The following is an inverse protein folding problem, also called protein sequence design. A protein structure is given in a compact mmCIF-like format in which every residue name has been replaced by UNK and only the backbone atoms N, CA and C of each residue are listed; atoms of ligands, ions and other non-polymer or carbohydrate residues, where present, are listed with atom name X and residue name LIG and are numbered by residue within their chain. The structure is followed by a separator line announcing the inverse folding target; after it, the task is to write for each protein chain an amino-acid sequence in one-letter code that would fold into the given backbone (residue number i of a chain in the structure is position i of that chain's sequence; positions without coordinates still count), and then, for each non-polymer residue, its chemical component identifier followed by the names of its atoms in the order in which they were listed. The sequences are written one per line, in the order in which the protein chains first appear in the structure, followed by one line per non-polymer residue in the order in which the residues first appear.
data_IF_647610454795
#
_entry.id   IF_647610454795
#
_cell.length_a   1.000
_cell.length_b   1.000
_cell.length_c   1.000
_cell.angle_alpha   90.00
_cell.angle_beta   90.00
_cell.angle_gamma   90.00
#
_symmetry.space_group_name_H-M   'P 1'
#
loop_
_entity.id
_entity.type
_entity.pdbx_description
1 polymer ?
#
# COMPACT_ATOMS: atom_id res chain seq x y z
N UNK A 1 -24.16 19.40 -25.37
CA UNK A 1 -24.19 19.56 -23.93
C UNK A 1 -25.35 19.47 -24.08
N UNK A 2 -26.53 20.86 -24.57
CA UNK A 2 -28.11 20.00 -24.18
C UNK A 2 -28.70 18.78 -25.02
N UNK A 3 -28.63 18.79 -25.76
CA UNK A 3 -28.64 17.20 -26.78
C UNK A 3 -28.02 16.01 -25.90
N UNK A 4 -26.82 16.33 -24.77
CA UNK A 4 -26.54 15.02 -23.61
C UNK A 4 -26.82 15.16 -22.50
N UNK A 5 -27.72 15.66 -21.85
CA UNK A 5 -28.40 15.99 -20.62
C UNK A 5 -29.60 15.82 -20.09
N UNK A 6 -30.48 16.77 -21.75
CA UNK A 6 -31.76 16.22 -21.82
C UNK A 6 -32.38 17.68 -22.60
N UNK A 7 -31.91 19.07 -22.66
CA UNK A 7 -32.13 20.41 -23.14
C UNK A 7 -31.21 21.21 -22.74
N UNK A 8 -31.26 22.13 -23.75
CA UNK A 8 -30.20 23.12 -23.19
C UNK A 8 -30.39 24.11 -21.90
N UNK A 9 -31.98 24.39 -21.61
CA UNK A 9 -32.71 25.03 -20.23
C UNK A 9 -31.78 24.30 -19.08
N UNK A 10 -31.27 22.78 -19.31
CA UNK A 10 -30.95 22.02 -18.07
C UNK A 10 -29.71 22.30 -18.18
N UNK A 11 -28.96 22.62 -19.32
CA UNK A 11 -27.31 22.98 -18.82
C UNK A 11 -27.02 24.03 -18.30
N UNK A 12 -28.15 25.20 -18.44
CA UNK A 12 -28.14 26.88 -18.27
C UNK A 12 -28.33 26.54 -16.87
N UNK A 13 -29.50 26.06 -16.20
CA UNK A 13 -30.25 25.63 -14.95
C UNK A 13 -28.77 25.49 -13.80
N UNK A 14 -28.30 24.43 -15.11
CA UNK A 14 -26.90 23.80 -13.74
C UNK A 14 -25.64 24.65 -13.44
N UNK A 15 -25.41 25.37 -14.88
CA UNK A 15 -24.06 26.48 -15.19
C UNK A 15 -24.79 27.48 -14.10
N UNK A 16 -25.60 27.78 -13.10
CA UNK A 16 -26.61 29.14 -12.96
C UNK A 16 -26.41 28.80 -11.18
N UNK A 17 -26.20 27.51 -11.08
CA UNK A 17 -26.10 26.75 -9.68
C UNK A 17 -28.28 26.98 -9.07
N UNK A 18 -28.93 26.60 -9.95
CA UNK A 18 -30.48 26.76 -9.72
C UNK A 18 -30.50 25.16 -9.88
N UNK A 19 -30.20 24.01 -10.31
CA UNK A 19 -30.30 22.97 -10.21
C UNK A 19 -29.05 21.98 -10.10
N UNK A 20 -28.93 21.41 -8.99
CA UNK A 20 -27.71 20.30 -8.88
C UNK A 20 -27.55 18.91 -9.65
N UNK A 21 -26.47 18.71 -10.58
CA UNK A 21 -26.80 17.90 -11.29
C UNK A 21 -26.55 16.63 -10.79
N UNK A 22 -26.95 15.02 -10.78
CA UNK A 22 -26.60 14.20 -10.55
C UNK A 22 -25.57 13.39 -11.08
N UNK A 23 -24.82 12.06 -10.74
CA UNK A 23 -23.69 12.18 -11.23
C UNK A 23 -23.50 11.45 -12.34
N UNK A 24 -24.83 10.47 -12.96
CA UNK A 24 -24.72 10.42 -14.09
C UNK A 24 -24.53 11.35 -15.07
N UNK A 25 -25.34 12.89 -14.70
CA UNK A 25 -25.16 14.10 -15.62
C UNK A 25 -24.02 14.67 -15.74
N UNK A 26 -23.24 14.74 -14.35
CA UNK A 26 -22.24 14.84 -14.40
C UNK A 26 -20.75 14.56 -14.51
N UNK A 27 -20.71 12.98 -15.00
CA UNK A 27 -20.17 11.88 -15.82
C UNK A 27 -19.71 12.72 -17.13
N UNK A 28 -21.67 12.68 -17.98
CA UNK A 28 -21.41 12.69 -19.37
C UNK A 28 -21.01 14.38 -19.80
N UNK A 29 -20.97 15.32 -18.67
CA UNK A 29 -20.22 16.35 -18.97
C UNK A 29 -19.03 16.39 -18.68
N UNK A 30 -18.26 15.89 -17.90
CA UNK A 30 -17.16 15.42 -17.93
C UNK A 30 -16.64 15.01 -18.83
N UNK A 31 -17.32 14.09 -19.71
CA UNK A 31 -17.04 13.02 -20.92
C UNK A 31 -17.04 14.00 -22.41
N UNK A 32 -18.16 14.95 -22.01
CA UNK A 32 -18.03 15.75 -23.18
C UNK A 32 -16.95 17.13 -23.55
N UNK A 33 -16.84 17.54 -22.25
CA UNK A 33 -15.75 18.48 -22.21
C UNK A 33 -14.30 17.76 -22.13
N UNK A 34 -14.25 16.61 -22.14
CA UNK A 34 -12.87 15.94 -21.92
C UNK A 34 -11.89 16.35 -21.08
N UNK A 35 -12.84 16.41 -19.82
CA UNK A 35 -12.40 16.10 -18.47
C UNK A 35 -12.37 14.83 -17.62
N UNK A 36 -11.71 14.51 -16.77
CA UNK A 36 -11.73 13.41 -16.32
C UNK A 36 -13.02 13.60 -14.50
N UNK A 37 -13.57 12.95 -14.44
CA UNK A 37 -14.26 13.08 -13.59
C UNK A 37 -13.07 13.82 -12.03
N UNK A 38 -12.71 13.22 -11.89
CA UNK A 38 -11.30 13.11 -11.25
C UNK A 38 -10.76 14.59 -10.99
N UNK A 39 -10.63 15.47 -12.01
CA UNK A 39 -10.28 16.60 -12.30
C UNK A 39 -11.12 17.65 -12.00
N UNK A 40 -12.35 17.05 -12.24
CA UNK A 40 -13.34 17.92 -12.11
C UNK A 40 -13.84 18.56 -10.74
N UNK A 41 -13.71 16.83 -9.81
CA UNK A 41 -13.80 16.96 -8.07
C UNK A 41 -12.31 17.65 -7.83
N UNK A 42 -11.39 17.61 -8.31
CA UNK A 42 -9.99 18.28 -8.04
C UNK A 42 -10.27 19.34 -7.68
N UNK A 43 -10.55 20.23 -9.05
CA UNK A 43 -10.90 21.44 -9.48
C UNK A 43 -11.61 22.41 -8.91
N UNK A 44 -13.59 21.58 -8.26
CA UNK A 44 -13.97 22.46 -7.39
C UNK A 44 -14.00 22.13 -6.29
N UNK A 45 -13.64 21.19 -5.50
CA UNK A 45 -13.79 21.26 -3.64
C UNK A 45 -12.18 20.75 -3.22
N UNK A 46 -11.21 21.13 -3.99
CA UNK A 46 -10.29 20.89 -3.65
C UNK A 46 -9.28 19.37 -4.02
N UNK A 47 -8.19 19.17 -3.64
CA UNK A 47 -7.57 17.83 -3.69
C UNK A 47 -7.64 17.60 -1.71
N UNK A 48 -8.89 16.82 -1.42
CA UNK A 48 -8.85 16.43 0.07
C UNK A 48 -8.29 14.92 0.38
N UNK A 49 -7.91 14.62 0.72
CA UNK A 49 -6.97 13.52 1.13
C UNK A 49 -8.63 12.77 2.37
N UNK A 50 -8.47 11.56 2.00
CA UNK A 50 -9.53 10.57 2.88
C UNK A 50 -9.22 10.57 3.89
N UNK A 51 -9.72 9.73 4.95
CA UNK A 51 -9.56 9.72 6.81
C UNK A 51 -8.51 8.65 6.42
N UNK A 52 -8.41 7.76 5.26
CA UNK A 52 -7.35 6.81 4.97
C UNK A 52 -5.66 7.37 4.67
N UNK A 53 -5.87 8.32 3.93
CA UNK A 53 -4.65 8.86 3.34
C UNK A 53 -4.20 9.83 4.46
N UNK A 54 -4.42 10.52 5.30
CA UNK A 54 -4.13 10.76 6.97
C UNK A 54 -3.71 10.08 7.52
N UNK A 55 -4.00 9.08 7.91
CA UNK A 55 -3.67 7.98 8.56
C UNK A 55 -2.59 6.85 7.95
N UNK A 56 -2.37 7.13 6.93
CA UNK A 56 -0.91 6.67 6.11
C UNK A 56 -0.02 7.44 6.24
N UNK A 57 -0.36 8.54 6.06
CA UNK A 57 0.62 9.78 6.56
C UNK A 57 1.53 9.72 7.28
N UNK A 58 0.41 10.00 8.20
CA UNK A 58 0.70 9.84 10.03
C UNK A 58 1.87 8.40 10.25
N UNK A 59 1.24 7.68 9.63
CA UNK A 59 1.85 6.10 10.24
C UNK A 59 3.45 6.15 9.43
N UNK A 60 3.34 6.48 7.97
CA UNK A 60 4.61 6.82 7.36
C UNK A 60 5.13 7.84 7.78
N UNK A 61 5.27 9.15 8.64
CA UNK A 61 6.15 10.13 9.33
C UNK A 61 6.23 9.72 10.68
N UNK A 62 5.60 8.64 11.14
CA UNK A 62 5.98 8.37 12.94
C UNK A 62 7.00 7.41 12.34
N UNK A 63 6.87 6.12 11.24
CA UNK A 63 7.86 5.05 11.14
C UNK A 63 9.31 5.39 10.79
N UNK A 64 8.82 7.07 9.83
CA UNK A 64 10.71 6.77 9.49
C UNK A 64 11.51 8.10 10.57
N UNK A 65 10.34 8.96 11.42
CA UNK A 65 11.03 9.69 12.64
C UNK A 65 11.18 8.79 13.64
N UNK A 66 10.76 7.35 13.52
CA UNK A 66 11.39 6.58 14.71
C UNK A 66 10.25 6.98 16.17
N UNK A 67 9.11 7.70 16.02
CA UNK A 67 8.56 8.36 16.92
C UNK A 67 6.82 7.41 17.04
N UNK A 68 8.33 6.48 17.91
CA UNK A 68 6.77 4.80 18.88
C UNK A 68 5.93 5.49 19.87
N UNK A 69 6.15 6.87 20.34
CA UNK A 69 4.97 7.51 21.28
C UNK A 69 4.47 8.12 20.50
N UNK A 70 4.26 8.75 19.61
CA UNK A 70 2.87 8.97 19.08
C UNK A 70 2.20 7.83 18.15
N UNK A 71 2.82 6.74 17.79
CA UNK A 71 2.20 5.46 17.78
C UNK A 71 1.59 4.75 19.01
N UNK A 72 1.86 4.64 19.81
CA UNK A 72 1.34 4.03 20.82
C UNK A 72 0.36 5.15 21.32
N UNK A 73 0.37 6.18 21.72
CA UNK A 73 -1.08 7.27 22.23
C UNK A 73 -1.80 6.94 20.73
N UNK A 74 -1.83 6.50 19.57
CA UNK A 74 -2.71 6.34 18.21
C UNK A 74 -3.47 4.96 18.74
N UNK A 75 -2.58 4.28 19.30
CA UNK A 75 -2.56 2.58 19.37
C UNK A 75 -3.53 2.99 20.96
N UNK A 76 -3.76 3.37 21.53
CA UNK A 76 -4.47 3.81 22.79
C UNK A 76 -5.85 4.33 22.09
N UNK A 77 -5.58 5.70 21.82
CA UNK A 77 -6.71 5.96 21.03
C UNK A 77 -7.98 5.01 20.42
N UNK A 78 -7.03 4.46 19.40
CA UNK A 78 -8.05 3.38 18.21
C UNK A 78 -8.77 2.20 19.15
N UNK A 79 -7.23 2.05 20.31
CA UNK A 79 -8.02 0.56 21.33
C UNK A 79 -9.16 1.23 21.83
N UNK A 80 -9.48 2.35 22.49
CA UNK A 80 -10.65 2.77 23.25
C UNK A 80 -11.35 2.83 22.85
N UNK A 81 -11.70 3.68 21.09
CA UNK A 81 -12.77 3.64 20.48
C UNK A 81 -13.19 1.87 20.15
N UNK A 82 -12.00 1.59 19.51
CA UNK A 82 -12.77 -0.37 19.67
C UNK A 82 -12.95 -0.67 20.60
N UNK A 83 -13.04 -0.70 21.70
CA UNK A 83 -13.38 -0.97 23.04
C UNK A 83 -14.94 -0.68 23.50
N UNK A 84 -15.17 1.04 23.11
CA UNK A 84 -16.24 1.37 22.90
C UNK A 84 -17.54 0.92 21.73
N UNK A 85 -17.19 0.37 20.57
CA UNK A 85 -17.57 -0.29 19.09
C UNK A 85 -16.96 -1.07 18.65
N UNK A 86 -17.10 -2.33 19.38
CA UNK A 86 -16.08 -3.75 19.01
C UNK A 86 -16.89 -4.22 17.44
N UNK A 87 -17.71 -3.49 17.05
CA UNK A 87 -18.27 -4.03 15.62
C UNK A 87 -18.27 -3.07 15.00
N UNK A 88 -17.40 -1.60 14.83
CA UNK A 88 -17.04 -1.44 13.76
C UNK A 88 -15.67 -1.98 13.09
N UNK A 89 -16.06 -1.88 12.21
CA UNK A 89 -14.64 -2.61 11.17
C UNK A 89 -13.60 -1.53 11.06
N UNK A 90 -14.32 -0.61 10.59
CA UNK A 90 -13.15 1.10 10.23
C UNK A 90 -12.39 1.05 11.57
N UNK A 91 -13.42 1.22 12.78
CA UNK A 91 -11.90 1.29 13.73
C UNK A 91 -11.04 0.16 13.88
N UNK A 92 -11.47 -1.31 14.09
CA UNK A 92 -10.59 -2.58 13.82
C UNK A 92 -9.52 -1.76 12.97
N UNK A 93 -9.57 -2.25 12.18
CA UNK A 93 -8.97 -1.72 10.52
C UNK A 93 -7.86 -0.55 10.74
N UNK A 94 -7.77 -0.14 11.29
CA UNK A 94 -7.20 1.29 11.77
C UNK A 94 -6.27 1.32 12.96
N UNK A 95 -7.08 0.44 14.24
CA UNK A 95 -6.22 0.05 14.81
C UNK A 95 -4.91 -1.24 14.64
N UNK A 96 -5.38 -1.93 14.01
CA UNK A 96 -4.72 -2.74 13.21
C UNK A 96 -3.48 -2.13 12.39
N UNK A 97 -3.52 -1.43 11.51
CA UNK A 97 -2.48 -0.58 10.69
C UNK A 97 -1.61 0.43 11.41
N UNK A 98 -2.26 1.00 12.80
CA UNK A 98 -1.20 1.42 14.37
C UNK A 98 -0.10 0.29 14.50
N UNK A 99 -0.80 -0.62 14.77
CA UNK A 99 -0.23 -2.02 14.96
C UNK A 99 0.91 -2.35 14.63
N UNK A 100 0.28 -2.58 13.23
CA UNK A 100 0.96 -3.27 12.41
C UNK A 100 2.53 -2.27 12.50
N UNK A 101 2.75 -0.72 12.21
CA UNK A 101 3.57 0.12 12.05
C UNK A 101 4.22 -0.41 13.64
N UNK A 102 4.22 -0.19 14.30
CA UNK A 102 4.51 -0.35 15.77
C UNK A 102 5.11 -1.88 16.00
N UNK A 103 4.60 -2.91 15.40
CA UNK A 103 5.66 -4.36 15.27
C UNK A 103 6.38 -4.20 14.26
N UNK A 104 6.22 -3.61 12.86
CA UNK A 104 7.37 -3.37 12.25
C UNK A 104 8.45 -3.04 12.83
N UNK A 105 8.91 -2.19 14.14
CA UNK A 105 10.19 -1.71 14.82
C UNK A 105 10.80 -3.06 15.03
N UNK A 106 9.92 -3.79 15.49
CA UNK A 106 10.80 -4.92 16.31
C UNK A 106 10.54 -6.52 15.56
N UNK A 107 10.26 -6.49 14.44
CA UNK A 107 9.36 -7.59 13.49
C UNK A 107 8.94 -8.56 13.69
N UNK A 108 7.29 -8.02 14.71
CA UNK A 108 6.72 -8.69 15.45
C UNK A 108 5.58 -9.12 14.64
N UNK A 109 4.83 -10.61 14.70
CA UNK A 109 4.11 -10.47 14.52
C UNK A 109 2.32 -10.13 15.35
N UNK A 110 1.21 -10.32 14.62
CA UNK A 110 0.36 -10.01 15.94
C UNK A 110 -0.35 -10.93 16.59
N UNK A 111 -1.46 -11.06 17.33
CA UNK A 111 -1.71 -12.25 17.77
C UNK A 111 -2.11 -12.74 17.53
N UNK A 112 -2.71 -14.45 17.47
CA UNK A 112 -3.57 -15.42 16.45
C UNK A 112 -4.56 -14.74 16.61
N UNK A 113 -5.74 -14.30 17.28
CA UNK A 113 -6.76 -13.72 17.33
C UNK A 113 -6.79 -12.29 16.50
N UNK A 114 -5.69 -11.66 16.20
CA UNK A 114 -6.06 -10.16 15.39
C UNK A 114 -5.55 -10.51 14.04
N UNK A 115 -4.78 -11.55 13.64
CA UNK A 115 -4.43 -12.15 13.28
C UNK A 115 -5.22 -13.05 11.93
N UNK A 116 -6.00 -13.80 12.47
CA UNK A 116 -7.18 -14.26 11.71
C UNK A 116 -8.26 -13.28 11.98
N UNK A 117 -8.71 -12.28 12.55
CA UNK A 117 -9.87 -11.27 12.23
C UNK A 117 -9.69 -11.23 11.03
N UNK A 118 -8.19 -10.08 10.59
CA UNK A 118 -7.92 -9.52 9.61
C UNK A 118 -7.91 -10.58 8.52
N UNK A 119 -7.27 -12.03 8.30
CA UNK A 119 -7.51 -12.87 7.00
C UNK A 119 -8.85 -13.41 6.76
N UNK A 120 -9.36 -12.96 8.25
CA UNK A 120 -11.31 -13.55 7.41
C UNK A 120 -11.62 -12.47 6.88
N UNK A 121 -11.51 -11.28 7.38
CA UNK A 121 -11.87 -9.95 6.57
C UNK A 121 -11.10 -10.02 4.81
N UNK A 122 -9.72 -10.35 4.48
CA UNK A 122 -9.56 -10.77 3.38
C UNK A 122 -10.15 -11.52 2.62
N UNK A 123 -10.51 -12.95 3.09
CA UNK A 123 -10.82 -14.00 2.46
C UNK A 123 -12.48 -13.14 2.31
N UNK A 124 -13.25 -12.20 3.04
CA UNK A 124 -14.53 -12.21 2.31
C UNK A 124 -14.25 -10.78 0.78
N UNK A 125 -13.22 -10.45 0.82
CA UNK A 125 -12.92 -9.35 0.16
C UNK A 125 -13.11 -10.38 -1.62
N UNK A 126 -13.82 -10.12 -2.46
CA UNK A 126 -14.86 -10.42 -3.90
C UNK A 126 -13.95 -9.67 -5.18
N UNK A 127 -13.72 -7.99 -4.90
CA UNK A 127 -12.78 -7.39 -5.50
C UNK A 127 -11.93 -6.66 -5.18
N UNK A 128 -11.04 -6.84 -4.96
CA UNK A 128 -9.89 -6.07 -3.90
C UNK A 128 -9.94 -4.59 -4.55
N UNK A 129 -10.73 -3.18 -3.17
CA UNK A 129 -10.01 -1.85 -3.80
C UNK A 129 -9.03 -1.59 -3.51
N UNK A 130 -9.03 -0.10 -3.41
CA UNK A 130 -7.91 0.77 -3.02
C UNK A 130 -7.57 0.16 -1.26
N UNK A 131 -9.17 0.43 -1.22
CA UNK A 131 -8.97 0.57 0.52
C UNK A 131 -8.52 -0.70 1.06
N UNK A 132 -8.78 -2.14 0.64
CA UNK A 132 -8.73 -3.43 0.84
C UNK A 132 -6.91 -3.68 0.75
N UNK A 133 -6.32 -3.15 -0.52
CA UNK A 133 -4.43 -2.85 -0.56
C UNK A 133 -3.93 -1.98 -0.02
N UNK A 134 -4.33 -1.13 0.51
CA UNK A 134 -3.97 -0.39 1.84
C UNK A 134 -3.72 -0.92 2.97
N UNK A 135 -5.29 -1.59 3.67
CA UNK A 135 -5.07 -2.06 4.78
C UNK A 135 -4.02 -3.35 4.68
N UNK A 136 -4.03 -4.44 3.21
CA UNK A 136 -3.25 -5.38 3.64
C UNK A 136 -1.35 -4.89 3.07
N UNK A 137 -1.25 -3.89 3.03
CA UNK A 137 0.18 -3.07 2.71
C UNK A 137 0.36 -2.61 3.74
N UNK A 138 -0.07 -2.28 4.59
CA UNK A 138 0.12 -2.06 6.35
C UNK A 138 0.49 -3.14 7.10
N UNK A 139 -0.64 -4.33 6.87
CA UNK A 139 -0.84 -4.73 7.61
C UNK A 139 0.30 -6.28 7.71
N UNK A 140 0.70 -6.61 6.38
CA UNK A 140 1.24 -7.81 6.10
C UNK A 140 2.43 -7.96 7.11
N UNK A 141 2.96 -6.88 7.13
CA UNK A 141 4.53 -7.23 7.65
C UNK A 141 3.99 -8.03 9.66
N UNK A 142 2.82 -7.77 9.99
CA UNK A 142 2.53 -8.32 11.41
C UNK A 142 1.74 -9.99 11.18
N UNK A 143 1.58 -10.25 9.94
CA UNK A 143 0.60 -11.55 9.71
C UNK A 143 1.75 -12.55 9.38
N UNK A 144 1.45 -14.05 9.61
CA UNK A 144 2.12 -15.00 9.22
C UNK A 144 1.90 -14.68 7.71
N UNK A 145 3.27 -14.94 6.68
CA UNK A 145 3.34 -14.96 5.58
C UNK A 145 2.56 -15.89 4.71
N UNK A 146 2.96 -16.99 5.39
CA UNK A 146 1.93 -18.55 4.56
C UNK A 146 0.85 -18.25 4.62
N UNK A 147 0.16 -17.49 5.44
CA UNK A 147 -1.25 -17.26 5.19
C UNK A 147 -1.79 -16.35 4.14
N UNK A 148 -1.03 -15.38 4.16
CA UNK A 148 -1.38 -14.30 3.21
C UNK A 148 -0.88 -14.33 1.85
N UNK A 149 0.63 -15.33 1.77
CA UNK A 149 1.04 -15.21 0.16
C UNK A 149 0.07 -15.69 -0.73
N UNK A 150 -1.23 -16.61 -0.54
CA UNK A 150 -2.45 -16.69 -1.69
C UNK A 150 -2.98 -15.53 -2.25
N UNK A 151 -3.46 -14.56 -1.76
CA UNK A 151 -3.67 -13.11 -1.57
C UNK A 151 -3.10 -12.34 -2.38
N UNK A 152 -1.44 -12.16 -2.02
CA UNK A 152 -0.84 -11.44 -2.76
C UNK A 152 -0.78 -12.05 -4.33
N UNK A 153 -0.67 -13.66 -4.63
CA UNK A 153 -0.64 -14.34 -5.96
C UNK A 153 -1.96 -13.48 -6.57
N UNK A 154 -3.26 -13.47 -5.76
CA UNK A 154 -4.26 -13.50 -6.16
C UNK A 154 -4.62 -11.76 -6.89
N UNK A 155 -3.89 -11.38 -6.24
CA UNK A 155 -4.21 -9.28 -6.42
C UNK A 155 -3.17 -9.31 -8.30
N UNK A 156 -1.86 -9.53 -7.69
CA UNK A 156 -1.38 -9.95 -8.92
C UNK A 156 -1.35 -10.44 -10.11
N UNK A 157 -2.06 -11.43 -9.83
CA UNK A 157 -2.32 -12.25 -10.95
C UNK A 157 -4.17 -11.64 -11.40
N UNK A 158 -4.67 -11.22 -10.91
CA UNK A 158 -5.90 -10.67 -11.16
C UNK A 158 -5.84 -9.13 -12.10
N UNK A 159 -5.07 -8.49 -11.73
CA UNK A 159 -4.45 -7.24 -11.82
C UNK A 159 -3.19 -7.35 -13.20
N UNK A 160 -2.84 -8.31 -13.41
CA UNK A 160 -1.92 -8.50 -14.82
C UNK A 160 -2.32 -8.61 -16.37
N UNK A 161 -3.92 -8.47 -16.16
CA UNK A 161 -4.80 -8.49 -17.15
C UNK A 161 -5.28 -7.19 -17.88
N UNK A 162 -5.43 -6.29 -16.39
CA UNK A 162 -6.11 -5.63 -16.69
C UNK A 162 -5.55 -4.25 -17.17
N UNK A 163 -5.82 -2.93 -17.55
CA UNK A 163 -5.53 -1.53 -17.07
C UNK A 163 -5.58 -1.19 -15.66
N UNK A 164 -4.67 -1.28 -15.27
CA UNK A 164 -4.73 -0.57 -13.62
C UNK A 164 -4.66 1.11 -13.58
N UNK A 165 -5.10 1.50 -12.71
CA UNK A 165 -4.24 3.10 -12.48
C UNK A 165 -2.90 2.65 -11.85
N UNK A 166 -2.35 4.23 -11.91
CA UNK A 166 -0.53 3.96 -11.11
C UNK A 166 -0.88 3.94 -10.34
N UNK A 167 -1.86 4.80 -9.74
CA UNK A 167 -1.83 4.35 -8.17
C UNK A 167 -2.34 3.21 -7.57
N UNK A 168 -2.75 2.24 -8.02
CA UNK A 168 -3.43 0.78 -7.81
C UNK A 168 -2.42 -0.25 -8.23
N UNK A 169 -1.09 0.30 -9.46
CA UNK A 169 -0.07 0.05 -10.12
C UNK A 169 0.97 -0.25 -8.48
N UNK A 170 1.35 1.16 -7.99
CA UNK A 170 2.12 1.17 -7.00
C UNK A 170 2.38 0.65 -5.88
N UNK A 171 0.49 0.53 -5.07
CA UNK A 171 0.31 -0.22 -4.12
C UNK A 171 0.58 -1.31 -4.19
N UNK A 172 0.30 -1.97 -5.10
CA UNK A 172 0.57 -3.59 -5.81
C UNK A 172 2.09 -3.96 -5.17
N UNK A 173 2.67 -2.80 -5.84
CA UNK A 173 4.25 -2.73 -6.07
C UNK A 173 4.70 -2.89 -4.38
N UNK A 174 4.04 -1.23 -3.50
CA UNK A 174 4.67 -1.51 -1.90
C UNK A 174 3.98 -3.18 -1.21
N UNK A 175 2.93 -4.28 -1.28
CA UNK A 175 2.65 -5.13 -1.24
C UNK A 175 3.49 -6.16 -1.46
N UNK A 176 3.91 -5.91 -2.63
CA UNK A 176 5.50 -7.20 -3.26
C UNK A 176 6.55 -7.01 -2.41
N UNK A 177 6.57 -6.06 -2.16
CA UNK A 177 8.15 -5.59 -1.40
C UNK A 177 7.61 -5.80 0.28
N UNK A 178 6.50 -5.52 0.72
CA UNK A 178 6.55 -5.48 2.19
C UNK A 178 6.08 -7.23 2.37
N UNK A 179 5.33 -7.82 1.23
CA UNK A 179 5.22 -9.40 1.12
C UNK A 179 6.67 -10.37 1.37
N UNK A 180 8.27 -9.81 0.47
CA UNK A 180 8.79 -9.91 0.15
C UNK A 180 10.00 -9.70 1.44
N UNK A 181 9.85 -8.60 2.21
CA UNK A 181 10.49 -8.18 3.50
C UNK A 181 9.66 -9.52 4.54
N UNK A 182 8.00 -9.53 5.14
CA UNK A 182 7.90 -10.26 5.67
C UNK A 182 8.34 -11.44 5.70
N UNK A 183 8.89 -12.24 4.67
CA UNK A 183 8.93 -13.70 4.06
C UNK A 183 10.31 -13.78 4.51
N UNK A 184 11.14 -13.21 4.18
CA UNK A 184 12.73 -12.64 4.15
C UNK A 184 13.15 -13.19 5.56
N UNK A 185 12.05 -12.33 6.56
CA UNK A 185 12.20 -11.68 8.31
C UNK A 185 11.78 -12.91 9.02
N UNK A 186 10.42 -13.45 8.46
CA UNK A 186 10.19 -15.10 8.91
C UNK A 186 10.86 -16.21 8.26
N UNK A 187 12.12 -16.49 7.63
CA UNK A 187 12.58 -17.10 7.17
C UNK A 187 12.12 -18.06 6.33
N UNK A 188 11.15 -17.87 5.25
CA UNK A 188 10.48 -18.32 4.56
C UNK A 188 10.69 -18.25 3.04
N UNK A 189 11.85 -19.57 3.33
CA UNK A 189 13.00 -18.78 1.65
C UNK A 189 11.84 -19.57 0.60
N UNK A 190 11.27 -20.57 0.76
CA UNK A 190 10.33 -21.40 -0.12
C UNK A 190 9.30 -20.25 -0.66
N UNK A 191 8.77 -19.16 0.01
CA UNK A 191 7.73 -18.20 -0.36
C UNK A 191 8.35 -17.22 -0.83
N UNK A 192 9.60 -16.47 -0.42
CA UNK A 192 10.49 -15.78 -0.61
C UNK A 192 11.04 -16.09 -2.54
N UNK A 193 11.48 -17.07 -2.37
CA UNK A 193 11.82 -17.52 -3.94
C UNK A 193 10.52 -17.45 -4.95
N UNK A 194 9.23 -17.73 -4.33
CA UNK A 194 7.62 -17.31 -5.02
C UNK A 194 7.51 -16.08 -5.66
N UNK A 195 7.87 -15.25 -4.62
CA UNK A 195 7.73 -14.15 -4.65
C UNK A 195 8.64 -13.23 -5.48
N UNK A 196 9.55 -13.69 -5.43
CA UNK A 196 10.90 -13.07 -6.38
C UNK A 196 10.03 -13.10 -7.66
N UNK A 197 10.15 -14.26 -7.91
CA UNK A 197 9.95 -14.99 -9.46
C UNK A 197 9.10 -14.00 -10.34
N UNK A 198 7.58 -13.71 -8.89
CA UNK A 198 6.51 -13.42 -9.04
C UNK A 198 6.85 -11.62 -9.39
N UNK A 199 7.88 -10.90 -8.72
CA UNK A 199 8.50 -9.73 -8.86
C UNK A 199 8.73 -9.14 -9.56
N UNK A 200 9.36 -10.40 -10.60
CA UNK A 200 10.35 -10.32 -11.68
C UNK A 200 9.40 -10.49 -12.85
N UNK A 201 8.15 -11.02 -12.80
CA UNK A 201 7.33 -10.82 -13.83
C UNK A 201 6.25 -10.06 -13.90
N UNK A 202 5.81 -8.97 -12.47
CA UNK A 202 5.55 -7.72 -12.69
C UNK A 202 6.84 -6.65 -12.71
N UNK A 203 7.75 -7.15 -12.92
CA UNK A 203 8.67 -5.53 -12.71
C UNK A 203 8.92 -5.43 -14.67
N UNK A 204 9.36 -6.61 -15.26
CA UNK A 204 8.85 -6.47 -16.90
C UNK A 204 7.34 -5.14 -17.43
N UNK A 205 6.80 -5.05 -16.90
CA UNK A 205 5.25 -4.39 -17.15
C UNK A 205 5.88 -2.47 -16.48
N UNK A 206 6.38 -2.11 -15.59
CA UNK A 206 6.18 -0.68 -15.14
C UNK A 206 7.54 0.16 -15.15
N UNK A 207 7.35 1.14 -15.44
CA UNK A 207 8.79 1.96 -14.69
C UNK A 207 8.40 2.57 -13.87
N UNK A 208 8.46 1.53 -12.71
CA UNK A 208 8.86 2.26 -11.27
C UNK A 208 10.27 1.93 -11.20
N UNK A 209 11.16 2.84 -10.29
CA UNK A 209 12.42 3.04 -10.12
C UNK A 209 12.30 2.67 -8.82
N UNK A 210 11.94 3.09 -8.31
CA UNK A 210 11.53 2.63 -6.77
C UNK A 210 11.30 1.13 -6.19
N UNK A 211 10.33 0.54 -6.91
CA UNK A 211 9.76 -0.64 -7.08
C UNK A 211 11.37 -1.72 -7.13
N UNK A 212 11.84 -1.02 -8.80
CA UNK A 212 12.83 -2.15 -9.30
C UNK A 212 14.09 -2.42 -8.03
N UNK A 213 14.84 -0.99 -7.09
CA UNK A 213 15.91 -0.63 -6.44
C UNK A 213 14.98 -1.11 -4.94
N UNK A 214 14.20 -1.47 -4.71
CA UNK A 214 13.75 -2.81 -3.58
C UNK A 214 13.55 -3.94 -3.89
N UNK A 215 13.23 -4.23 -4.98
CA UNK A 215 13.43 -5.54 -5.54
C UNK A 215 15.10 -6.19 -5.47
N UNK A 216 15.67 -5.12 -5.94
CA UNK A 216 17.14 -5.48 -6.45
C UNK A 216 17.99 -5.89 -4.81
N UNK A 217 17.60 -4.85 -3.68
CA UNK A 217 18.08 -4.76 -2.44
C UNK A 217 17.32 -6.18 -2.00
N UNK A 218 16.37 -6.48 -1.99
CA UNK A 218 16.00 -7.89 -1.54
C UNK A 218 16.43 -8.94 -2.16
N UNK A 219 16.50 -8.93 -3.38
CA UNK A 219 17.33 -10.08 -4.06
C UNK A 219 18.71 -10.35 -3.06
N UNK A 220 19.49 -9.28 -2.82
CA UNK A 220 20.33 -9.40 -2.53
C UNK A 220 20.21 -10.05 -1.20
N UNK A 221 19.65 -9.44 -0.24
CA UNK A 221 19.54 -9.87 0.88
C UNK A 221 19.18 -11.14 1.30
N UNK A 222 18.30 -11.95 0.28
CA UNK A 222 17.81 -13.19 0.30
C UNK A 222 19.00 -14.05 -0.14
N UNK A 223 19.92 -13.74 -1.16
CA UNK A 223 21.05 -14.68 -1.92
C UNK A 223 22.04 -14.67 -0.38
N UNK A 224 22.06 -13.55 0.10
CA UNK A 224 22.90 -13.36 1.89
C UNK A 224 22.66 -14.15 2.29
N UNK A 225 21.07 -14.35 3.11
CA UNK A 225 20.76 -15.28 4.15
C UNK A 225 20.69 -16.11 3.80
N UNK A 226 20.71 -17.19 2.57
CA UNK A 226 20.72 -18.17 2.01
C UNK A 226 22.33 -18.66 1.89
N UNK A 227 23.33 -18.02 0.99
CA UNK A 227 24.35 -18.42 0.77
C UNK A 227 24.46 -19.22 -0.27
N UNK A 228 23.39 -18.34 -1.58
CA UNK A 228 22.90 -19.27 -2.30
C UNK A 228 24.18 -18.31 -3.61
N UNK A 229 24.62 -16.83 -3.41
CA UNK A 229 25.47 -16.25 -4.53
C UNK A 229 26.63 -15.28 -3.33
N UNK A 230 27.75 -15.35 -3.94
CA UNK A 230 28.60 -14.77 -3.11
C UNK A 230 28.42 -13.35 -3.92
N UNK A 231 27.56 -12.44 -4.60
CA UNK A 231 27.11 -11.58 -5.56
C UNK A 231 26.56 -10.28 -4.95
N UNK A 232 25.75 -10.98 -3.69
CA UNK A 232 24.82 -10.63 -3.13
C UNK A 232 25.11 -8.76 -2.86
N UNK A 233 26.24 -8.59 -2.42
CA UNK A 233 27.12 -7.38 -1.81
C UNK A 233 27.24 -6.25 -2.86
N UNK A 234 27.24 -7.08 -4.27
CA UNK A 234 26.80 -5.81 -5.52
C UNK A 234 25.57 -5.57 -5.88
N UNK A 235 24.33 -6.03 -5.39
CA UNK A 235 23.39 -6.21 -5.99
C UNK A 235 22.13 -5.03 -4.50
N UNK A 236 23.03 -5.45 -3.42
CA UNK A 236 22.60 -4.39 -2.39
C UNK A 236 23.39 -3.11 -2.22
N UNK A 237 24.86 -3.29 -2.49
CA UNK A 237 25.62 -1.90 -2.91
C UNK A 237 24.72 -0.89 -3.93
N UNK A 238 24.47 -1.50 -5.51
CA UNK A 238 23.62 -0.98 -6.37
C UNK A 238 22.65 -0.44 -6.15
N UNK A 239 21.77 -0.96 -4.77
CA UNK A 239 20.50 -0.16 -4.84
C UNK A 239 20.48 0.73 -3.59
N UNK A 240 21.83 0.96 -2.93
CA UNK A 240 21.98 1.24 -2.41
C UNK A 240 22.30 3.09 -3.11
N UNK A 241 23.33 2.88 -4.23
CA UNK A 241 23.89 3.77 -4.68
C UNK A 241 22.54 4.29 -5.87
N UNK A 242 21.72 3.68 -6.40
CA UNK A 242 20.80 4.22 -7.08
C UNK A 242 19.48 4.97 -5.83
N UNK A 243 19.28 4.60 -4.74
CA UNK A 243 18.90 5.55 -3.59
C UNK A 243 19.52 6.72 -3.59
N UNK A 244 20.51 6.48 -3.98
CA UNK A 244 21.67 7.70 -3.22
C UNK A 244 21.42 8.96 -4.22
N UNK A 245 21.20 8.26 -5.74
CA UNK A 245 21.60 9.20 -6.86
C UNK A 245 20.12 9.54 -7.08
N UNK A 246 18.91 9.03 -6.74
CA UNK A 246 17.52 9.25 -7.03
C UNK A 246 17.08 10.16 -5.56
N UNK A 247 18.32 10.87 -4.62
CA UNK A 247 18.02 11.90 -3.46
C UNK A 247 16.96 10.77 -2.60
N UNK A 248 16.60 9.38 -2.59
CA UNK A 248 15.82 8.99 -1.90
C UNK A 248 16.43 8.84 0.10
N UNK A 249 16.05 9.90 0.33
CA UNK A 249 17.18 9.60 2.21
C UNK A 249 16.16 8.90 2.76
N UNK A 250 14.94 8.77 2.33
CA UNK A 250 13.74 7.50 3.33
C UNK A 250 13.88 5.88 2.90
N UNK A 251 14.03 5.77 1.31
CA UNK A 251 14.73 4.77 1.46
C UNK A 251 15.99 4.03 1.71
N UNK A 252 17.06 5.23 1.91
CA UNK A 252 18.67 5.01 2.41
C UNK A 252 18.23 4.59 3.84
N UNK A 253 17.74 5.10 4.51
CA UNK A 253 17.58 5.04 5.91
C UNK A 253 16.65 3.94 6.19
N UNK A 254 15.99 2.75 5.39
CA UNK A 254 15.10 1.94 5.61
C UNK A 254 15.88 0.81 5.52
N UNK A 255 16.84 0.84 4.45
CA UNK A 255 17.66 0.04 4.07
C UNK A 255 19.03 -0.12 5.19
N UNK A 256 19.12 1.05 5.91
CA UNK A 256 20.48 0.68 7.42
C UNK A 256 19.40 0.29 8.36
N UNK A 257 18.26 0.52 8.35
CA UNK A 257 17.77 -0.17 9.54
C UNK A 257 17.45 -1.54 9.60
N UNK A 258 17.25 -1.74 8.61
CA UNK A 258 16.65 -3.41 7.64
C UNK A 258 18.29 -3.84 8.39
N UNK A 259 19.28 -3.73 7.55
CA UNK A 259 20.52 -4.60 7.86
C UNK A 259 21.26 -3.86 9.19
N UNK A 260 20.92 -3.43 10.18
CA UNK A 260 21.58 -2.86 11.57
C UNK A 260 20.08 -4.50 12.14
N UNK A 261 18.71 -3.99 12.29
CA UNK A 261 18.45 -5.25 12.67
C UNK A 261 19.21 -6.71 12.28
N UNK A 262 19.48 -7.11 11.40
CA UNK A 262 20.28 -7.83 10.83
C UNK A 262 21.39 -8.42 11.22
N UNK A 263 22.21 -7.56 12.12
CA UNK A 263 23.37 -7.61 12.70
C UNK A 263 24.77 -7.52 11.88
N UNK A 264 23.87 -7.07 10.87
CA UNK A 264 25.40 -6.56 8.84
C UNK A 264 25.71 -4.93 9.06
N UNK A 265 26.61 -4.93 9.69
CA UNK A 265 27.65 -3.72 10.27
C UNK A 265 28.77 -4.23 8.78
#
# INVERSE_FOLDING_TARGET
MGTLIGSQSMVSRIENNQTEPNDHTLFLLCRALNISFDEYFNSVFGQRESYLEKLESVLLTSYIENDRQQLNNLTEFYFQRFFDDPNDLAIFHQLMMVKATLFHFDFKLASFDEQNKLIEYFFGVQEWQYYDLSLLEWTINMLDIKKIIPYVFEIVRRNNSKQISHRSSNLIEKIIINALEASIVQEEYKTTKCLLQMAELWQGRQINFEFKTWLLFWKGIFEKKTHLNENYNKKIGHAYKIAMYLNSEATVYLFDRFLKSLGCD
#
